data_IF_919895460392
#
_entry.id   IF_919895460392
#
_cell.length_a   1.000
_cell.length_b   1.000
_cell.length_c   1.000
_cell.angle_alpha   90.00
_cell.angle_beta   90.00
_cell.angle_gamma   90.00
#
_symmetry.space_group_name_H-M   'P 1'
#
loop_
_entity.id
_entity.type
_entity.pdbx_description
1 polymer ?
#
# COMPACT_ATOMS: atom_id res chain seq x y z
N UNK A 1 56.81 -21.64 -11.00
CA UNK A 1 55.64 -22.45 -10.87
C UNK A 1 55.32 -21.81 -9.23
N UNK A 2 54.11 -20.58 -9.56
CA UNK A 2 53.73 -19.81 -8.05
C UNK A 2 53.06 -20.47 -7.66
N UNK A 3 52.93 -20.64 -6.46
CA UNK A 3 52.02 -21.11 -5.42
C UNK A 3 51.15 -20.55 -5.16
N UNK A 4 49.60 -21.46 -5.74
CA UNK A 4 48.40 -21.09 -5.32
C UNK A 4 48.19 -20.62 -4.35
N UNK A 5 47.97 -18.77 -4.03
CA UNK A 5 47.86 -18.72 -2.86
C UNK A 5 46.71 -18.75 -2.01
N UNK A 6 46.47 -19.26 -1.33
CA UNK A 6 45.85 -19.85 -0.23
C UNK A 6 46.68 -20.05 1.30
N UNK A 7 46.54 -18.31 1.49
CA UNK A 7 46.79 -18.12 3.25
C UNK A 7 46.24 -18.74 3.95
N UNK A 8 46.75 -20.04 4.72
CA UNK A 8 45.96 -20.69 5.67
C UNK A 8 46.36 -19.95 6.76
N UNK A 9 46.45 -18.59 7.19
CA UNK A 9 46.29 -17.32 8.18
C UNK A 9 45.07 -16.54 8.04
N UNK A 10 44.04 -16.81 7.06
CA UNK A 10 42.74 -16.09 6.95
C UNK A 10 41.83 -17.40 7.27
N UNK A 11 40.80 -16.55 8.12
CA UNK A 11 39.56 -17.17 8.36
C UNK A 11 38.51 -17.39 7.23
N UNK A 12 37.57 -18.49 7.25
CA UNK A 12 36.76 -18.72 6.55
C UNK A 12 36.00 -18.08 5.81
N UNK A 13 35.85 -16.87 6.51
CA UNK A 13 34.87 -15.86 5.99
C UNK A 13 35.69 -14.74 5.66
N UNK A 14 37.19 -14.63 5.48
CA UNK A 14 37.37 -13.73 5.31
C UNK A 14 38.43 -14.19 3.88
N UNK A 15 38.72 -15.76 3.87
CA UNK A 15 38.83 -16.43 2.27
C UNK A 15 37.72 -16.02 1.46
N UNK A 16 36.29 -15.67 1.76
CA UNK A 16 35.82 -15.39 0.76
C UNK A 16 34.92 -13.80 0.42
N UNK A 17 36.37 -13.12 0.77
CA UNK A 17 35.95 -11.26 0.73
C UNK A 17 36.28 -11.38 -0.59
N UNK A 18 35.89 -10.58 -1.48
CA UNK A 18 35.77 -10.04 -2.94
C UNK A 18 36.94 -9.87 -3.68
N UNK A 19 38.28 -9.23 -2.48
CA UNK A 19 38.96 -8.97 -3.10
C UNK A 19 40.26 -10.46 -3.05
N UNK A 20 39.85 -11.25 -2.31
CA UNK A 20 40.87 -12.87 -1.92
C UNK A 20 40.15 -13.56 -3.30
N UNK A 21 38.76 -13.60 -3.67
CA UNK A 21 37.96 -14.10 -4.58
C UNK A 21 38.38 -13.87 -6.16
N UNK A 22 39.05 -12.53 -6.44
CA UNK A 22 39.45 -11.62 -7.07
C UNK A 22 37.77 -11.73 -8.34
N UNK A 23 37.00 -11.87 -8.01
CA UNK A 23 35.72 -11.48 -8.41
C UNK A 23 34.61 -10.73 -7.68
N UNK A 24 34.39 -9.67 -9.00
CA UNK A 24 33.84 -8.32 -8.24
C UNK A 24 32.13 -9.20 -8.47
N UNK A 25 31.32 -9.56 -7.58
CA UNK A 25 29.58 -9.37 -7.88
C UNK A 25 29.37 -8.84 -8.87
N UNK A 26 29.67 -7.08 -9.06
CA UNK A 26 29.44 -6.79 -9.71
C UNK A 26 29.83 -6.84 -11.73
N UNK A 27 31.06 -6.87 -11.55
CA UNK A 27 31.43 -7.45 -12.80
C UNK A 27 30.81 -8.42 -13.72
N UNK A 28 30.57 -9.42 -13.26
CA UNK A 28 29.39 -10.25 -13.75
C UNK A 28 27.65 -9.45 -14.02
N UNK A 29 27.63 -8.46 -12.75
CA UNK A 29 26.38 -8.30 -13.10
C UNK A 29 24.82 -9.28 -13.30
N UNK A 30 23.93 -9.12 -12.43
CA UNK A 30 23.27 -10.27 -12.57
C UNK A 30 21.92 -10.08 -13.29
N UNK A 31 21.57 -10.54 -13.96
CA UNK A 31 20.83 -10.09 -15.35
C UNK A 31 19.18 -9.75 -14.08
N UNK A 32 18.32 -8.81 -14.35
CA UNK A 32 17.10 -8.91 -13.35
C UNK A 32 16.01 -9.85 -14.22
N UNK A 33 15.39 -10.93 -13.80
CA UNK A 33 14.07 -11.17 -14.83
C UNK A 33 13.48 -10.51 -15.96
N UNK A 34 13.23 -10.79 -17.20
CA UNK A 34 12.61 -10.41 -18.16
C UNK A 34 11.31 -10.45 -17.63
N UNK A 35 10.35 -9.57 -17.99
CA UNK A 35 9.21 -9.91 -17.88
C UNK A 35 8.73 -9.77 -16.58
N UNK A 36 8.95 -8.80 -15.70
CA UNK A 36 8.66 -8.86 -14.20
C UNK A 36 7.04 -8.43 -14.57
N UNK A 37 6.50 -9.31 -13.73
CA UNK A 37 4.77 -10.02 -13.72
C UNK A 37 3.75 -8.75 -13.39
N UNK A 38 4.83 -7.47 -12.59
CA UNK A 38 3.91 -6.06 -12.39
C UNK A 38 3.87 -4.93 -13.72
N UNK A 39 4.86 -5.43 -14.73
CA UNK A 39 5.12 -4.61 -15.90
C UNK A 39 3.51 -4.21 -16.94
N UNK A 40 2.93 -5.64 -16.92
CA UNK A 40 1.61 -5.54 -17.63
C UNK A 40 0.51 -5.23 -16.91
N UNK A 41 0.06 -4.80 -15.42
CA UNK A 41 -1.02 -4.60 -14.36
C UNK A 41 -1.69 -3.76 -15.13
N UNK A 42 -2.93 -3.37 -14.86
CA UNK A 42 -3.93 -2.42 -15.04
C UNK A 42 -3.01 -1.08 -14.30
N UNK A 43 -3.51 0.00 -14.99
CA UNK A 43 -2.79 0.83 -14.74
C UNK A 43 -1.68 1.88 -15.39
N UNK A 44 -1.06 0.73 -16.23
CA UNK A 44 0.75 1.57 -16.51
C UNK A 44 0.10 2.33 -17.57
N UNK A 45 -0.85 2.49 -18.04
CA UNK A 45 -1.41 3.77 -19.22
C UNK A 45 -2.27 4.71 -18.11
N UNK A 46 -1.75 6.22 -19.20
CA UNK A 46 -2.93 7.29 -18.72
C UNK A 46 -4.55 7.24 -18.89
N UNK A 47 -4.84 6.34 -19.86
CA UNK A 47 -6.20 5.87 -20.07
C UNK A 47 -6.77 5.13 -19.02
N UNK A 48 -6.27 3.84 -18.50
CA UNK A 48 -6.27 2.90 -17.63
C UNK A 48 -6.57 3.31 -15.98
N UNK A 49 -5.22 4.50 -16.04
CA UNK A 49 -5.33 5.37 -14.77
C UNK A 49 -6.86 6.05 -14.25
N UNK A 50 -6.95 6.72 -15.44
CA UNK A 50 -8.34 7.94 -16.07
C UNK A 50 -9.57 6.52 -15.37
N UNK A 51 -9.70 5.66 -16.05
CA UNK A 51 -10.81 5.19 -15.87
C UNK A 51 -10.66 4.17 -14.80
N UNK A 52 -9.61 3.60 -14.00
CA UNK A 52 -9.79 3.15 -12.94
C UNK A 52 -10.52 1.53 -13.11
N UNK A 53 -9.56 0.93 -12.19
CA UNK A 53 -10.28 -0.85 -12.24
C UNK A 53 -11.31 -1.16 -11.42
N UNK A 54 -11.90 -2.06 -12.25
CA UNK A 54 -13.59 -2.40 -11.70
C UNK A 54 -13.68 -2.97 -10.32
N UNK A 55 -14.43 -2.83 -9.40
CA UNK A 55 -14.55 -3.54 -8.10
C UNK A 55 -14.31 -4.88 -8.30
N UNK A 56 -14.90 -5.42 -9.11
CA UNK A 56 -14.69 -7.02 -9.27
C UNK A 56 -13.56 -7.41 -9.80
N UNK A 57 -12.83 -6.48 -11.04
CA UNK A 57 -11.08 -6.90 -10.57
C UNK A 57 -10.24 -7.07 -9.73
N UNK A 58 -10.44 -5.81 -9.03
CA UNK A 58 -9.57 -5.66 -7.46
C UNK A 58 -10.34 -6.52 -6.22
N UNK A 59 -11.58 -6.98 -6.61
CA UNK A 59 -11.83 -8.04 -4.79
C UNK A 59 -11.09 -9.45 -5.55
N UNK A 60 -10.81 -9.34 -6.75
CA UNK A 60 -10.48 -11.29 -7.18
C UNK A 60 -9.15 -10.77 -7.29
N UNK A 61 -8.34 -9.90 -7.10
CA UNK A 61 -7.20 -9.48 -6.70
C UNK A 61 -6.25 -9.76 -5.35
N UNK A 62 -7.65 -9.75 -4.29
CA UNK A 62 -7.75 -9.82 -3.10
C UNK A 62 -7.34 -11.17 -2.59
N UNK A 63 -6.91 -11.21 -1.25
CA UNK A 63 -6.87 -12.87 -0.78
C UNK A 63 -7.59 -12.80 0.99
N UNK A 64 -8.63 -13.61 0.93
CA UNK A 64 -9.52 -12.94 1.82
C UNK A 64 -8.55 -13.48 3.37
N UNK A 65 -8.81 -12.90 4.45
CA UNK A 65 -7.84 -13.14 5.21
C UNK A 65 -8.57 -13.78 6.35
N UNK A 66 -9.96 -14.07 6.38
CA UNK A 66 -10.74 -14.79 6.89
C UNK A 66 -11.26 -15.63 6.15
N UNK A 67 -11.32 -17.30 6.86
CA UNK A 67 -11.84 -18.41 5.87
C UNK A 67 -13.71 -18.69 5.73
N UNK A 68 -14.08 -18.99 4.67
CA UNK A 68 -15.42 -19.20 5.05
C UNK A 68 -16.40 -19.63 6.68
N UNK A 69 -15.04 -20.49 7.44
CA UNK A 69 -15.36 -21.44 8.31
C UNK A 69 -15.41 -20.28 9.58
N UNK A 70 -14.86 -19.04 9.69
CA UNK A 70 -14.72 -18.06 10.34
C UNK A 70 -16.14 -17.18 9.74
N UNK A 71 -16.81 -17.22 10.66
CA UNK A 71 -18.30 -16.76 10.43
C UNK A 71 -18.86 -15.33 10.74
N UNK A 72 -17.95 -14.61 10.29
CA UNK A 72 -18.61 -13.08 11.06
C UNK A 72 -19.74 -12.83 10.78
N UNK A 73 -20.54 -11.92 11.26
CA UNK A 73 -21.81 -11.86 11.60
C UNK A 73 -22.28 -10.86 9.69
N UNK A 74 -22.70 -11.72 8.82
CA UNK A 74 -23.50 -10.97 8.07
C UNK A 74 -25.03 -10.84 8.26
N UNK A 75 -25.23 -10.05 7.41
CA UNK A 75 -26.81 -9.77 7.51
C UNK A 75 -28.37 -10.25 7.82
N UNK A 76 -27.86 -11.41 7.92
CA UNK A 76 -28.88 -12.66 8.20
C UNK A 76 -28.55 -13.50 9.62
N UNK A 77 -27.59 -12.76 10.38
CA UNK A 77 -27.04 -13.44 11.66
C UNK A 77 -28.28 -12.58 12.53
N UNK A 78 -28.41 -13.98 13.60
CA UNK A 78 -29.37 -13.25 14.91
C UNK A 78 -28.66 -12.27 15.51
N UNK A 79 -29.52 -11.38 15.68
CA UNK A 79 -29.05 -10.51 16.59
C UNK A 79 -28.48 -10.79 18.36
N UNK A 80 -28.87 -11.74 18.60
CA UNK A 80 -28.06 -12.91 20.07
C UNK A 80 -26.78 -13.22 19.52
N UNK A 81 -26.60 -13.21 18.35
CA UNK A 81 -25.42 -14.05 18.04
C UNK A 81 -24.23 -13.10 18.12
N UNK A 82 -24.76 -11.55 17.48
CA UNK A 82 -23.65 -10.40 17.28
C UNK A 82 -23.77 -9.66 18.86
N UNK A 83 -24.50 -9.59 19.95
CA UNK A 83 -24.28 -9.38 21.09
C UNK A 83 -23.45 -9.25 22.23
N UNK A 84 -22.87 -11.23 21.86
CA UNK A 84 -21.79 -11.74 22.10
C UNK A 84 -20.72 -11.33 22.06
N UNK A 85 -20.07 -10.26 20.41
CA UNK A 85 -18.63 -9.77 20.06
C UNK A 85 -18.67 -8.75 19.91
N UNK A 86 -19.71 -8.25 20.31
CA UNK A 86 -20.07 -6.38 20.36
C UNK A 86 -18.16 -5.64 21.47
N UNK A 87 -18.20 -6.93 22.73
CA UNK A 87 -16.60 -6.44 23.37
C UNK A 87 -15.68 -6.88 23.05
N UNK A 88 -15.37 -7.39 22.17
CA UNK A 88 -13.99 -8.01 21.35
C UNK A 88 -14.12 -6.74 20.37
N UNK A 89 -12.81 -6.41 20.36
CA UNK A 89 -12.67 -4.95 19.82
C UNK A 89 -12.00 -5.98 18.81
N UNK A 90 -12.26 -5.61 17.56
CA UNK A 90 -11.90 -6.23 16.42
C UNK A 90 -9.93 -5.22 16.03
N UNK A 91 -9.35 -5.60 15.65
CA UNK A 91 -8.23 -4.92 15.65
C UNK A 91 -7.95 -3.76 13.94
N UNK A 92 -9.20 -3.72 13.49
CA UNK A 92 -9.43 -3.15 12.40
C UNK A 92 -9.68 -2.09 12.42
N UNK A 93 -10.69 -1.66 13.55
CA UNK A 93 -11.01 -0.22 13.81
C UNK A 93 -9.93 0.69 14.26
N UNK A 94 -8.77 0.81 13.69
CA UNK A 94 -7.69 2.22 14.37
C UNK A 94 -7.20 2.10 12.42
N UNK A 95 -8.30 3.69 12.22
CA UNK A 95 -7.71 4.65 10.85
C UNK A 95 -9.29 4.86 10.33
N UNK A 96 -10.49 4.75 10.56
CA UNK A 96 -11.31 5.84 9.80
C UNK A 96 -10.69 6.76 10.32
N UNK A 97 -10.29 8.15 9.28
CA UNK A 97 -10.22 9.36 10.24
C UNK A 97 -11.10 9.91 10.57
N UNK A 98 -11.53 10.53 11.99
CA UNK A 98 -12.62 11.12 12.79
C UNK A 98 -13.13 12.50 11.24
N UNK A 99 -13.95 11.84 10.40
CA UNK A 99 -14.56 12.64 9.57
C UNK A 99 -14.66 14.37 10.27
N UNK A 100 -13.88 14.92 9.91
CA UNK A 100 -14.42 16.77 10.01
C UNK A 100 -15.90 16.84 10.51
N UNK A 101 -16.54 17.17 11.70
CA UNK A 101 -17.85 17.30 11.81
C UNK A 101 -18.10 18.63 10.70
N UNK A 102 -18.32 19.07 10.10
CA UNK A 102 -18.47 20.17 9.33
C UNK A 102 -19.75 20.84 9.83
N UNK A 103 -19.31 21.91 9.97
CA UNK A 103 -20.63 22.61 10.54
C UNK A 103 -21.43 23.28 9.35
N UNK A 104 -22.55 23.70 9.59
CA UNK A 104 -23.48 23.93 8.66
C UNK A 104 -23.00 25.05 7.43
N UNK A 105 -21.75 26.56 8.15
CA UNK A 105 -21.11 27.18 7.20
C UNK A 105 -20.33 26.66 6.36
N UNK A 106 -19.62 25.86 7.03
CA UNK A 106 -18.76 24.92 6.26
C UNK A 106 -19.43 24.10 4.76
N UNK A 107 -20.22 23.45 5.11
CA UNK A 107 -21.15 22.72 3.96
C UNK A 107 -21.65 24.07 3.03
N UNK A 108 -21.63 24.95 3.29
CA UNK A 108 -22.42 26.13 2.64
C UNK A 108 -21.10 27.21 1.54
N UNK A 109 -19.91 26.23 2.40
CA UNK A 109 -18.56 27.10 1.55
C UNK A 109 -18.19 28.66 2.25
N UNK A 110 -18.89 29.02 3.88
CA UNK A 110 -18.93 30.62 4.50
C UNK A 110 -18.20 29.95 5.90
N UNK A 111 -16.78 29.31 5.70
CA UNK A 111 -15.95 29.05 6.67
C UNK A 111 -15.37 30.42 6.75
N UNK A 112 -14.86 31.09 8.09
CA UNK A 112 -14.28 32.36 8.64
C UNK A 112 -13.06 32.66 8.14
N UNK A 113 -12.60 31.50 7.89
CA UNK A 113 -10.77 31.42 7.34
C UNK A 113 -11.16 31.03 5.73
N UNK A 114 -11.61 31.26 5.52
CA UNK A 114 -11.89 31.48 3.75
C UNK A 114 -12.41 32.93 3.32
N UNK A 115 -11.54 33.87 3.10
CA UNK A 115 -12.22 35.24 2.86
C UNK A 115 -12.54 35.31 1.31
N UNK A 116 -13.53 35.39 1.18
CA UNK A 116 -14.42 34.60 -0.37
C UNK A 116 -15.84 34.72 0.15
N UNK A 117 -16.50 34.62 1.06
CA UNK A 117 -18.07 35.01 0.88
C UNK A 117 -18.25 35.09 0.11
N UNK A 118 -19.56 35.33 -0.56
CA UNK A 118 -20.71 35.25 -1.80
C UNK A 118 -20.94 37.09 -1.98
N UNK A 119 -20.49 37.64 -0.86
CA UNK A 119 -20.38 39.58 -1.51
C UNK A 119 -19.11 39.53 -2.32
N UNK A 120 -17.95 39.10 -2.07
CA UNK A 120 -16.76 39.26 -3.15
C UNK A 120 -16.87 39.02 -4.25
N UNK A 121 -17.79 38.37 -4.90
CA UNK A 121 -18.27 37.74 -6.11
C UNK A 121 -18.81 38.50 -7.15
N UNK A 122 -19.80 39.13 -6.02
CA UNK A 122 -20.71 39.99 -6.96
C UNK A 122 -19.94 41.69 -7.01
N UNK A 123 -18.47 41.78 -6.83
CA UNK A 123 -17.64 43.21 -6.92
C UNK A 123 -16.57 42.91 -8.21
N UNK A 124 -16.46 41.59 -8.89
CA UNK A 124 -15.81 41.53 -9.79
C UNK A 124 -16.14 41.31 -11.29
N UNK A 125 -17.63 41.43 -11.40
CA UNK A 125 -18.10 41.47 -12.66
C UNK A 125 -18.94 42.76 -12.70
N UNK A 126 -18.80 43.77 -12.23
CA UNK A 126 -19.18 44.85 -12.75
C UNK A 126 -18.30 46.29 -13.53
#
# INVERSE_FOLDING_TARGET
>A
MSDDGYDSTLTQAESLDEDNLRVDPLEAGIEPPEHWAEADKFGMTTAEQRAGETLDERLAEEEPDVTAQDDPPGPDTPLARVDDRIDEQSAVDDAAPAHPRHTEAELRGQAADEAGGSVAEALREG
#
